data_IF_371826507412
#
_entry.id   IF_371826507412
#
_cell.length_a   1.000
_cell.length_b   1.000
_cell.length_c   1.000
_cell.angle_alpha   90.00
_cell.angle_beta   90.00
_cell.angle_gamma   90.00
#
_symmetry.space_group_name_H-M   'P 1'
#
loop_
_entity.id
_entity.type
_entity.pdbx_description
1 polymer ?
#
# COMPACT_ATOMS: atom_id res chain seq x y z
N UNK A 1 -0.30 -1.80 24.98
CA UNK A 1 -1.64 -1.00 24.65
C UNK A 1 -1.14 -0.17 23.83
N UNK A 2 -1.23 -0.05 22.38
CA UNK A 2 -0.75 1.48 21.19
C UNK A 2 -1.10 2.62 22.26
N UNK A 3 0.07 3.63 22.49
CA UNK A 3 -1.15 4.77 23.13
C UNK A 3 -0.98 5.45 21.87
N UNK A 4 -2.70 5.41 21.77
CA UNK A 4 -3.01 5.78 20.32
C UNK A 4 -3.57 7.66 21.10
N UNK A 5 -2.20 8.38 20.72
CA UNK A 5 -1.92 9.59 21.23
C UNK A 5 -3.35 10.29 20.28
N UNK A 6 -3.84 11.44 20.59
CA UNK A 6 -4.71 12.35 19.31
C UNK A 6 -4.06 12.96 18.01
N UNK A 7 -2.40 13.10 18.77
CA UNK A 7 -2.06 13.26 17.21
C UNK A 7 -1.62 12.32 16.38
N UNK A 8 -1.67 11.14 16.90
CA UNK A 8 -1.37 10.35 15.57
C UNK A 8 -2.91 9.59 14.33
N UNK A 9 -3.40 10.43 15.38
CA UNK A 9 -5.36 10.76 14.43
C UNK A 9 -5.08 11.22 13.68
N UNK A 10 -4.85 12.75 13.78
CA UNK A 10 -4.82 13.64 12.94
C UNK A 10 -3.91 13.28 11.79
N UNK A 11 -2.84 13.06 12.19
CA UNK A 11 -1.62 12.85 11.17
C UNK A 11 -2.40 11.78 9.94
N UNK A 12 -3.24 10.26 10.73
CA UNK A 12 -3.82 9.45 9.95
C UNK A 12 -4.91 9.80 9.16
N UNK A 13 -5.90 11.06 9.75
CA UNK A 13 -6.90 11.62 8.88
C UNK A 13 -5.94 12.46 7.71
N UNK A 14 -5.27 12.89 8.10
CA UNK A 14 -4.13 14.17 7.04
C UNK A 14 -4.12 13.60 6.00
N UNK A 15 -3.16 12.41 6.02
CA UNK A 15 -2.54 11.42 5.07
C UNK A 15 -4.04 10.63 4.50
N UNK A 16 -4.90 10.20 4.71
CA UNK A 16 -6.17 9.47 4.21
C UNK A 16 -6.78 10.65 3.85
N UNK A 17 -6.77 11.63 4.01
CA UNK A 17 -7.85 12.85 3.37
C UNK A 17 -6.53 13.37 1.89
N UNK A 18 -6.02 13.37 2.03
CA UNK A 18 -5.28 13.57 1.07
C UNK A 18 -4.71 12.46 -0.11
N UNK A 19 -4.66 11.38 0.50
CA UNK A 19 -5.04 9.75 -0.74
C UNK A 19 -5.77 10.28 -1.37
N UNK A 20 -7.15 10.69 -0.54
CA UNK A 20 -8.92 10.39 -1.24
C UNK A 20 -8.77 11.65 -2.27
N UNK A 21 -7.95 13.11 -1.37
CA UNK A 21 -7.71 14.06 -2.83
C UNK A 21 -6.97 13.69 -3.95
N UNK A 22 -6.03 13.10 -3.79
CA UNK A 22 -5.21 12.68 -5.60
C UNK A 22 -6.23 11.80 -6.18
N UNK A 23 -6.67 10.80 -5.48
CA UNK A 23 -7.55 10.16 -6.37
C UNK A 23 -8.93 11.01 -6.72
N UNK A 24 -9.22 11.80 -6.63
CA UNK A 24 -10.58 12.96 -6.43
C UNK A 24 -9.86 13.62 -8.14
N UNK A 25 -8.47 14.07 -7.62
CA UNK A 25 -8.01 15.04 -8.83
C UNK A 25 -7.93 14.37 -10.28
N UNK A 26 -7.16 13.10 -9.74
CA UNK A 26 -6.57 12.10 -10.56
C UNK A 26 -8.45 11.60 -11.47
N UNK A 27 -9.51 11.15 -11.03
CA UNK A 27 -10.72 11.09 -11.56
C UNK A 27 -11.04 12.23 -12.28
N UNK A 28 -11.35 13.54 -12.10
CA UNK A 28 -11.52 14.94 -12.45
C UNK A 28 -10.52 14.93 -13.68
N UNK A 29 -9.68 14.36 -13.90
CA UNK A 29 -8.79 14.67 -15.50
C UNK A 29 -9.40 13.90 -16.31
N UNK A 30 -9.91 12.72 -15.91
CA UNK A 30 -10.38 11.72 -16.95
C UNK A 30 -12.07 12.09 -17.52
N UNK A 31 -13.07 12.54 -15.87
CA UNK A 31 -14.20 13.27 -16.45
C UNK A 31 -14.32 14.37 -17.58
N UNK A 32 -12.96 14.99 -17.40
CA UNK A 32 -12.97 16.31 -18.59
C UNK A 32 -12.54 15.55 -19.72
N UNK A 33 -11.69 14.33 -20.19
CA UNK A 33 -11.38 13.79 -20.76
C UNK A 33 -12.46 13.14 -21.98
N UNK A 34 -13.24 13.85 -22.84
CA UNK A 34 -13.81 12.86 -23.83
C UNK A 34 -13.57 11.59 -24.24
N UNK A 35 -12.18 11.41 -24.40
CA UNK A 35 -11.26 10.29 -24.97
C UNK A 35 -10.19 9.87 -24.22
N UNK A 36 -9.80 9.30 -23.11
CA UNK A 36 -8.88 9.25 -22.55
C UNK A 36 -7.57 8.27 -23.50
N UNK A 37 -6.68 9.19 -23.40
CA UNK A 37 -5.21 8.27 -24.29
C UNK A 37 -5.07 6.84 -23.67
N UNK A 38 -5.23 5.84 -24.43
CA UNK A 38 -4.43 4.58 -23.88
C UNK A 38 -3.48 4.76 -23.62
N UNK A 39 -2.54 5.33 -23.95
CA UNK A 39 -0.80 5.61 -23.49
C UNK A 39 -1.31 5.92 -22.24
N UNK A 40 -1.67 7.07 -21.86
CA UNK A 40 -1.50 7.98 -20.97
C UNK A 40 -2.33 6.96 -19.48
N UNK A 41 -3.08 6.03 -19.82
CA UNK A 41 -3.85 5.30 -18.88
C UNK A 41 -2.94 3.85 -18.65
N UNK A 42 -2.52 3.51 -19.56
CA UNK A 42 -1.43 1.98 -19.36
C UNK A 42 0.04 2.83 -18.66
N UNK A 43 0.52 4.30 -19.12
CA UNK A 43 1.49 4.87 -18.32
C UNK A 43 0.90 4.71 -16.44
N UNK A 44 0.00 5.27 -16.25
CA UNK A 44 -0.34 5.65 -15.18
C UNK A 44 -1.01 4.39 -14.26
N UNK A 45 -1.76 3.53 -15.17
CA UNK A 45 -1.66 2.16 -14.41
C UNK A 45 -0.29 1.19 -13.76
N UNK A 46 0.91 1.65 -14.96
CA UNK A 46 2.04 0.65 -14.51
C UNK A 46 2.89 1.50 -13.58
N UNK A 47 2.38 3.00 -13.27
CA UNK A 47 3.40 3.79 -12.05
C UNK A 47 2.60 3.15 -10.96
N UNK A 48 1.01 2.96 -10.56
CA UNK A 48 0.27 3.02 -9.13
C UNK A 48 0.65 1.37 -9.46
N UNK A 49 0.46 0.13 -9.83
CA UNK A 49 0.94 -0.94 -10.41
C UNK A 49 2.23 -0.80 -9.38
N UNK A 50 3.49 -0.37 -10.24
CA UNK A 50 4.74 -0.72 -9.98
C UNK A 50 5.18 0.37 -8.32
N UNK A 51 4.25 0.99 -7.62
CA UNK A 51 4.27 2.01 -6.49
C UNK A 51 3.92 0.61 -5.31
N UNK A 52 2.44 0.49 -5.92
CA UNK A 52 2.19 -0.79 -5.11
C UNK A 52 3.05 -2.05 -4.75
N UNK A 53 3.85 -2.48 -5.99
CA UNK A 53 4.23 -4.01 -5.99
C UNK A 53 6.10 -3.21 -4.88
N UNK A 54 6.44 -2.09 -5.32
CA UNK A 54 7.21 -1.53 -4.03
C UNK A 54 6.93 -1.87 -3.08
N UNK A 55 5.79 -0.79 -2.01
CA UNK A 55 5.99 -1.06 -0.74
C UNK A 55 5.50 -2.03 -0.66
N UNK A 56 4.40 -3.01 -0.91
CA UNK A 56 3.96 -4.47 -0.55
C UNK A 56 5.62 -5.50 0.08
N UNK A 57 6.36 -5.25 -1.14
CA UNK A 57 7.48 -6.04 -1.21
C UNK A 57 8.43 -5.38 0.11
N UNK A 58 8.93 -4.34 0.02
CA UNK A 58 9.75 -3.50 1.05
C UNK A 58 9.22 -3.11 2.33
N UNK A 59 7.87 -3.06 2.73
CA UNK A 59 7.30 -2.44 3.56
C UNK A 59 6.77 -3.33 4.30
N UNK A 60 5.49 -4.24 3.84
CA UNK A 60 4.73 -5.09 3.87
C UNK A 60 5.06 -6.44 4.43
N UNK A 61 5.65 -7.40 3.56
CA UNK A 61 7.05 -7.87 4.01
C UNK A 61 7.75 -8.36 4.99
N UNK A 62 8.61 -7.23 5.10
CA UNK A 62 9.40 -6.85 6.43
C UNK A 62 8.59 -6.85 7.59
N UNK A 63 7.61 -5.99 7.42
CA UNK A 63 6.75 -5.76 8.77
C UNK A 63 6.40 -7.13 9.06
N UNK A 64 6.04 -8.07 8.22
CA UNK A 64 5.06 -9.65 8.28
C UNK A 64 6.20 -10.15 8.97
N UNK A 65 7.30 -10.66 7.87
CA UNK A 65 7.96 -11.33 8.87
C UNK A 65 9.18 -11.14 10.04
N UNK A 66 9.20 -9.48 10.54
CA UNK A 66 9.14 -9.04 11.49
C UNK A 66 8.27 -9.45 12.59
N UNK A 67 6.53 -9.40 12.45
CA UNK A 67 5.95 -9.54 13.03
C UNK A 67 5.99 -11.62 13.60
N UNK A 68 5.88 -12.13 12.60
CA UNK A 68 6.11 -13.61 12.67
C UNK A 68 7.69 -13.83 13.90
N UNK A 69 8.36 -13.48 13.44
CA UNK A 69 9.53 -13.70 14.11
C UNK A 69 9.79 -13.31 15.44
N UNK A 70 8.63 -12.34 15.91
CA UNK A 70 8.15 -12.03 17.45
C UNK A 70 7.58 -13.23 17.82
N UNK A 71 6.74 -13.98 17.24
CA UNK A 71 5.88 -15.06 17.88
C UNK A 71 6.88 -16.75 17.62
N UNK A 72 7.37 -17.00 16.99
CA UNK A 72 8.55 -17.93 16.12
C UNK A 72 9.63 -17.85 15.82
N UNK A 73 10.70 -18.77 16.30
CA UNK A 73 12.17 -18.87 15.67
C UNK A 73 12.30 -18.39 14.16
N UNK A 74 13.67 -17.16 14.29
CA UNK A 74 14.02 -16.11 13.20
C UNK A 74 13.75 -17.12 11.60
N UNK A 75 13.81 -18.48 11.42
CA UNK A 75 14.03 -19.08 10.36
C UNK A 75 12.62 -19.82 9.79
N UNK A 76 12.07 -20.00 11.25
CA UNK A 76 10.16 -20.12 10.93
C UNK A 76 9.40 -18.82 10.72
N UNK A 77 10.03 -18.09 11.38
CA UNK A 77 9.12 -16.49 10.98
C UNK A 77 9.49 -16.12 9.47
N UNK A 78 10.46 -16.54 9.17
CA UNK A 78 10.88 -15.34 7.24
C UNK A 78 9.93 -16.53 6.93
N UNK A 79 9.35 -18.13 6.99
CA UNK A 79 8.69 -18.90 6.38
C UNK A 79 7.28 -18.65 6.25
N UNK A 80 6.78 -18.15 7.43
CA UNK A 80 5.47 -17.63 7.70
C UNK A 80 4.96 -16.67 7.43
N UNK A 81 6.48 -15.54 7.58
CA UNK A 81 5.70 -14.34 6.80
C UNK A 81 5.38 -13.86 5.50
N UNK A 82 6.99 -14.84 5.05
CA UNK A 82 6.82 -14.88 3.04
C UNK A 82 5.38 -15.98 2.93
N UNK A 83 5.27 -17.29 3.29
CA UNK A 83 4.10 -17.61 2.92
C UNK A 83 2.81 -17.37 3.14
N UNK A 84 2.48 -16.48 4.41
CA UNK A 84 1.42 -15.45 4.53
C UNK A 84 1.14 -14.56 3.35
N UNK A 85 2.36 -13.92 2.70
CA UNK A 85 2.06 -12.35 2.14
C UNK A 85 1.54 -13.02 0.77
N UNK A 86 2.58 -14.12 0.69
CA UNK A 86 2.19 -14.99 -0.69
C UNK A 86 0.66 -15.51 -1.07
N UNK A 87 0.58 -16.30 -0.08
CA UNK A 87 -1.38 -16.96 -0.31
C UNK A 87 -2.18 -15.66 -0.36
N UNK A 88 -1.57 -14.65 0.45
CA UNK A 88 -2.51 -13.13 0.55
C UNK A 88 -3.01 -12.67 -0.94
N UNK A 89 -2.19 -13.10 -1.59
CA UNK A 89 -1.76 -12.52 -3.17
C UNK A 89 -2.60 -13.48 -4.13
N UNK A 90 -2.81 -14.98 -3.68
CA UNK A 90 -3.94 -15.39 -4.26
C UNK A 90 -5.31 -15.26 -4.11
#
# INVERSE_FOLDING_TARGET
MPDISSENVWIALAVTLAAGLATALGSLMVLFSRRPNPRLLAFGLAFAGGAMVFVSLTEILNKAIDSFTQAYDARLGFAYGTAAFLVGVL
#
